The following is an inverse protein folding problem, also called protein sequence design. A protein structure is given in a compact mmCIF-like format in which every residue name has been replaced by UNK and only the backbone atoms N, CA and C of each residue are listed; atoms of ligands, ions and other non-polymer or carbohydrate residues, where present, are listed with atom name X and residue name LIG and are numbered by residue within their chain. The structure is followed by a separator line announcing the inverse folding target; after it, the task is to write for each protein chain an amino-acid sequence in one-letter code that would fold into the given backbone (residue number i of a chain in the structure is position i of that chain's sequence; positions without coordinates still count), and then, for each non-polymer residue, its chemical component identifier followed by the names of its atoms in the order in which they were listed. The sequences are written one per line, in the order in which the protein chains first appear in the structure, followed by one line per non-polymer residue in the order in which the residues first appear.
data_IF_444899890416
#
_entry.id   IF_444899890416
#
_cell.length_a   1.000
_cell.length_b   1.000
_cell.length_c   1.000
_cell.angle_alpha   90.00
_cell.angle_beta   90.00
_cell.angle_gamma   90.00
#
_symmetry.space_group_name_H-M   'P 1'
#
loop_
_entity.id
_entity.type
_entity.pdbx_description
1 polymer ?
#
# COMPACT_ATOMS: atom_id res chain seq x y z
N UNK A 1 -25.34 -50.28 3.72
CA UNK A 1 -26.01 -48.78 4.46
C UNK A 1 -25.77 -47.85 3.62
N UNK A 2 -26.72 -46.68 3.44
CA UNK A 2 -26.33 -45.50 2.57
C UNK A 2 -25.75 -44.05 3.47
N UNK A 3 -24.57 -44.04 3.34
CA UNK A 3 -24.04 -42.83 3.64
C UNK A 3 -24.90 -41.32 2.88
N UNK A 4 -25.48 -40.67 4.27
CA UNK A 4 -26.24 -39.75 3.72
C UNK A 4 -25.59 -38.75 3.15
N UNK A 5 -25.21 -38.39 1.99
CA UNK A 5 -24.21 -37.33 1.41
C UNK A 5 -25.47 -35.90 1.51
N UNK A 6 -25.47 -35.46 2.74
CA UNK A 6 -25.87 -34.00 3.20
C UNK A 6 -25.08 -33.04 3.16
N UNK A 7 -24.12 -32.90 2.01
CA UNK A 7 -23.48 -31.32 1.66
C UNK A 7 -24.16 -30.46 2.49
N UNK A 8 -23.59 -29.79 3.79
CA UNK A 8 -23.53 -28.57 4.32
C UNK A 8 -23.19 -27.53 3.08
N UNK A 9 -24.17 -26.74 2.85
CA UNK A 9 -23.76 -25.47 1.98
C UNK A 9 -23.12 -24.74 2.74
N UNK A 10 -21.80 -24.94 2.89
CA UNK A 10 -20.79 -23.68 4.02
C UNK A 10 -20.65 -22.10 2.78
N UNK A 11 -20.49 -21.30 2.80
CA UNK A 11 -20.27 -20.44 2.39
C UNK A 11 -18.98 -20.07 2.69
N UNK A 12 -18.15 -20.14 1.09
CA UNK A 12 -16.34 -19.51 1.30
C UNK A 12 -16.38 -18.56 0.78
N UNK A 13 -15.65 -17.58 0.85
CA UNK A 13 -14.88 -16.59 0.19
C UNK A 13 -14.90 -16.81 -1.29
N UNK A 14 -14.91 -15.57 -2.13
CA UNK A 14 -14.81 -15.46 -3.78
C UNK A 14 -13.17 -15.43 -3.94
N UNK A 15 -12.41 -14.34 -3.42
CA UNK A 15 -11.16 -13.69 -3.17
C UNK A 15 -10.20 -15.21 -2.99
N UNK A 16 -9.01 -15.27 -3.89
CA UNK A 16 -8.31 -16.48 -4.14
C UNK A 16 -7.48 -16.50 -2.64
N UNK A 17 -7.46 -15.41 -1.88
CA UNK A 17 -6.40 -15.15 -1.05
C UNK A 17 -7.23 -15.93 0.37
N UNK A 18 -7.84 -15.46 0.92
CA UNK A 18 -8.33 -16.32 2.00
C UNK A 18 -8.59 -18.09 2.08
N UNK A 19 -9.08 -18.31 0.75
CA UNK A 19 -9.35 -19.69 0.08
C UNK A 19 -7.40 -20.41 0.02
N UNK A 20 -6.67 -20.13 -0.37
CA UNK A 20 -5.53 -20.24 -0.01
C UNK A 20 -4.87 -20.89 1.13
N UNK A 21 -5.11 -19.49 2.12
CA UNK A 21 -4.64 -19.25 3.82
C UNK A 21 -5.77 -20.47 4.28
N UNK A 22 -6.76 -20.76 3.95
CA UNK A 22 -7.29 -21.53 4.81
C UNK A 22 -6.39 -23.22 3.91
N UNK A 23 -6.26 -23.37 3.03
CA UNK A 23 -6.16 -24.68 2.81
C UNK A 23 -4.41 -24.89 3.08
N UNK A 24 -3.68 -23.92 3.29
CA UNK A 24 -2.19 -24.23 4.02
C UNK A 24 -2.40 -24.36 5.12
N UNK A 25 -3.50 -24.31 6.00
CA UNK A 25 -3.97 -24.51 7.79
C UNK A 25 -4.48 -25.87 7.82
N UNK A 26 -4.76 -26.30 6.77
CA UNK A 26 -5.63 -27.48 6.16
C UNK A 26 -4.26 -28.43 5.84
N UNK A 27 -3.27 -28.32 5.63
CA UNK A 27 -2.29 -28.54 5.45
C UNK A 27 -2.54 -29.55 3.52
N UNK A 28 -3.46 -28.85 3.16
CA UNK A 28 -3.83 -29.21 2.03
C UNK A 28 -2.74 -28.35 0.64
N UNK A 29 -2.58 -29.20 -0.64
CA UNK A 29 -1.85 -28.50 -1.37
C UNK A 29 -3.08 -27.22 -2.05
N UNK A 30 -2.01 -25.68 -2.16
CA UNK A 30 -2.62 -24.37 -2.08
C UNK A 30 -3.14 -24.37 -3.66
N UNK A 31 -2.68 -25.58 -4.54
CA UNK A 31 -2.97 -25.21 -5.99
C UNK A 31 -3.02 -26.93 -7.08
N UNK A 32 -3.72 -27.65 -7.14
CA UNK A 32 -2.85 -28.04 -8.04
C UNK A 32 -2.84 -27.77 -9.39
N UNK A 33 -1.99 -29.05 -9.77
CA UNK A 33 -1.99 -28.52 -11.57
C UNK A 33 -3.34 -28.83 -12.70
N UNK A 34 -3.14 -27.60 -13.35
CA UNK A 34 -4.57 -27.14 -14.27
C UNK A 34 -5.76 -26.74 -13.17
N UNK A 35 -5.78 -26.62 -12.19
CA UNK A 35 -6.22 -26.11 -11.06
C UNK A 35 -7.23 -24.77 -11.37
N UNK A 36 -8.32 -24.51 -11.95
CA UNK A 36 -9.10 -22.83 -11.77
C UNK A 36 -9.62 -22.63 -10.38
N UNK A 37 -9.96 -21.35 -10.61
CA UNK A 37 -9.63 -20.68 -9.16
C UNK A 37 -11.23 -21.13 -8.58
N UNK A 38 -12.21 -21.29 -9.46
CA UNK A 38 -13.67 -22.25 -9.22
C UNK A 38 -13.58 -23.23 -8.34
N UNK A 39 -12.55 -24.19 -9.16
CA UNK A 39 -12.78 -25.79 -9.05
C UNK A 39 -11.86 -25.80 -7.19
N UNK A 40 -10.94 -24.88 -7.35
CA UNK A 40 -9.84 -24.88 -5.93
C UNK A 40 -10.74 -24.52 -4.74
N UNK A 41 -12.12 -23.25 -4.93
CA UNK A 41 -12.93 -22.85 -4.12
C UNK A 41 -13.81 -24.10 -3.76
N UNK A 42 -14.24 -24.66 -4.73
CA UNK A 42 -14.74 -26.06 -5.07
C UNK A 42 -14.39 -27.36 -3.88
N UNK A 43 -13.31 -27.68 -4.13
CA UNK A 43 -12.39 -28.42 -3.46
C UNK A 43 -12.43 -28.05 -1.86
N UNK A 44 -11.78 -26.56 -1.18
CA UNK A 44 -12.12 -26.59 -0.03
C UNK A 44 -13.79 -26.77 0.48
N UNK A 45 -14.71 -26.44 -0.54
CA UNK A 45 -15.78 -26.41 -0.01
C UNK A 45 -16.26 -27.55 0.44
N UNK A 46 -15.98 -28.54 0.06
CA UNK A 46 -16.11 -30.08 0.16
C UNK A 46 -15.06 -30.54 1.19
N UNK A 47 -13.95 -30.20 1.29
CA UNK A 47 -13.21 -30.22 2.52
C UNK A 47 -13.97 -29.85 3.89
N UNK A 48 -13.97 -28.57 3.90
CA UNK A 48 -14.60 -28.20 5.20
C UNK A 48 -16.15 -28.59 5.15
N UNK A 49 -16.87 -29.24 4.34
CA UNK A 49 -17.84 -29.89 4.44
C UNK A 49 -17.65 -31.13 5.48
N UNK A 50 -16.73 -31.86 4.91
CA UNK A 50 -16.09 -32.97 5.68
C UNK A 50 -15.90 -33.09 7.92
N UNK A 51 -15.42 -31.74 7.28
CA UNK A 51 -14.47 -31.25 9.11
C UNK A 51 -16.09 -31.07 10.23
N UNK A 52 -15.64 -31.66 10.96
CA UNK A 52 -16.24 -31.16 12.05
C UNK A 52 -16.55 -29.89 13.02
N UNK A 53 -17.71 -28.97 13.48
CA UNK A 53 -17.66 -28.04 13.43
C UNK A 53 -16.03 -27.78 14.96
N UNK A 54 -15.49 -28.12 15.60
CA UNK A 54 -14.67 -28.05 16.59
C UNK A 54 -13.68 -27.95 15.41
N UNK A 55 -13.60 -28.37 14.62
CA UNK A 55 -12.10 -28.19 13.54
C UNK A 55 -12.22 -27.03 13.01
N UNK A 56 -13.35 -26.74 12.22
CA UNK A 56 -13.48 -25.09 11.70
C UNK A 56 -13.62 -24.04 12.90
N UNK A 57 -13.80 -24.64 13.74
CA UNK A 57 -13.41 -23.15 14.73
C UNK A 57 -11.70 -23.41 15.29
N UNK A 58 -11.34 -24.01 15.20
CA UNK A 58 -9.43 -24.06 15.21
C UNK A 58 -9.25 -23.53 13.86
N UNK A 59 -9.50 -23.83 13.07
CA UNK A 59 -9.16 -23.06 11.47
C UNK A 59 -9.39 -21.79 11.88
N UNK A 60 -10.67 -20.67 12.43
CA UNK A 60 -11.28 -19.82 12.24
C UNK A 60 -10.09 -19.08 13.18
N UNK A 61 -9.76 -19.74 14.61
CA UNK A 61 -9.56 -19.17 15.36
C UNK A 61 -7.68 -18.94 15.08
N UNK A 62 -6.98 -19.78 14.11
CA UNK A 62 -5.60 -19.88 13.39
C UNK A 62 -5.67 -18.69 12.97
N UNK A 63 -7.01 -18.55 12.04
CA UNK A 63 -6.88 -17.17 11.16
C UNK A 63 -6.72 -15.57 11.90
N UNK A 64 -6.60 -15.78 12.91
CA UNK A 64 -6.48 -14.53 13.65
C UNK A 64 -5.56 -14.91 14.68
N UNK A 65 -4.13 -14.34 13.71
CA UNK A 65 -3.04 -14.12 15.17
C UNK A 65 -2.74 -13.62 16.11
N UNK A 66 -2.70 -14.02 17.76
CA UNK A 66 -2.37 -12.95 18.57
C UNK A 66 -1.36 -12.15 17.92
N UNK A 67 -2.05 -10.48 18.20
CA UNK A 67 -0.84 -9.66 17.35
C UNK A 67 0.06 -9.02 18.38
N UNK A 68 1.37 -8.52 18.34
CA UNK A 68 2.07 -8.27 18.97
C UNK A 68 1.79 -7.35 19.77
N UNK A 69 2.12 -6.38 20.90
CA UNK A 69 1.60 -5.62 21.84
C UNK A 69 2.14 -4.06 20.52
N UNK A 70 3.52 -4.35 20.43
CA UNK A 70 3.88 -3.20 19.66
C UNK A 70 3.62 -2.76 18.36
N UNK A 71 3.08 -3.81 17.58
CA UNK A 71 1.63 -3.52 16.25
C UNK A 71 0.97 -2.83 16.89
N UNK A 72 -0.21 -3.25 17.90
CA UNK A 72 -1.10 -2.82 18.67
C UNK A 72 -1.02 -1.04 18.95
N UNK A 73 -0.16 -1.09 19.02
CA UNK A 73 0.70 0.54 19.73
C UNK A 73 1.02 1.27 18.28
N UNK A 74 1.66 0.38 17.46
CA UNK A 74 2.07 1.41 16.10
C UNK A 74 0.46 1.79 15.16
N UNK A 75 -0.41 1.22 15.89
CA UNK A 75 -1.39 1.09 14.84
C UNK A 75 -2.49 2.22 15.95
N UNK A 76 -2.38 1.84 17.18
CA UNK A 76 -3.08 3.25 17.39
C UNK A 76 -2.32 4.65 17.45
N UNK A 77 -1.34 4.67 17.49
CA UNK A 77 -0.22 6.03 16.92
C UNK A 77 -0.63 6.18 15.15
N UNK A 78 -0.77 5.50 14.25
CA UNK A 78 -0.93 5.53 12.92
C UNK A 78 -2.43 6.17 13.08
N UNK A 79 -3.48 5.59 13.34
CA UNK A 79 -5.00 6.21 14.27
C UNK A 79 -5.13 7.73 14.74
N UNK A 80 -4.10 7.97 15.60
CA UNK A 80 -4.30 9.19 16.33
C UNK A 80 -3.64 10.03 15.41
N UNK A 81 -3.10 9.85 14.37
CA UNK A 81 -1.80 10.60 13.73
C UNK A 81 -3.34 10.56 12.27
N UNK A 82 -3.73 9.67 12.03
CA UNK A 82 -4.25 9.95 10.67
C UNK A 82 -5.84 10.45 10.80
N UNK A 83 -6.07 10.54 12.49
CA UNK A 83 -7.38 11.51 12.42
C UNK A 83 -7.64 12.70 12.49
N UNK A 84 -6.46 12.81 13.20
CA UNK A 84 -6.22 14.42 13.60
C UNK A 84 -6.19 15.12 12.50
N UNK A 85 -5.14 14.44 11.40
CA UNK A 85 -5.10 14.96 9.67
C UNK A 85 -6.62 14.30 8.52
N UNK A 86 -7.18 13.52 8.81
CA UNK A 86 -8.66 13.60 8.41
C UNK A 86 -9.59 14.41 8.90
N UNK A 87 -9.92 14.79 10.12
CA UNK A 87 -10.22 16.05 10.77
C UNK A 87 -10.19 17.40 9.96
N UNK A 88 -8.45 17.47 9.46
CA UNK A 88 -8.30 18.94 9.04
C UNK A 88 -8.78 19.07 7.48
N UNK A 89 -8.23 17.53 6.72
CA UNK A 89 -8.89 17.82 5.37
C UNK A 89 -10.24 17.61 5.41
N UNK A 90 -11.16 17.57 5.92
CA UNK A 90 -12.47 17.64 5.95
C UNK A 90 -13.15 18.66 6.15
N UNK A 91 -12.40 19.77 7.38
CA UNK A 91 -12.80 20.78 7.41
C UNK A 91 -12.01 21.86 5.86
N UNK A 92 -10.98 22.02 5.31
CA UNK A 92 -10.65 22.61 4.55
C UNK A 92 -11.58 22.29 3.03
N UNK A 93 -12.31 20.55 2.99
CA UNK A 93 -13.04 20.36 1.80
C UNK A 93 -14.36 20.84 2.02
N UNK A 94 -14.72 21.15 3.43
CA UNK A 94 -15.99 22.15 3.65
C UNK A 94 -15.90 23.60 3.19
N UNK A 95 -14.81 24.12 3.54
CA UNK A 95 -14.43 25.56 3.17
C UNK A 95 -14.43 25.46 2.18
N UNK A 96 -13.88 24.45 0.80
CA UNK A 96 -13.84 24.47 -0.91
C UNK A 96 -15.24 24.57 -1.21
N UNK A 97 -16.30 23.49 -0.63
CA UNK A 97 -17.16 23.14 -1.28
C UNK A 97 -18.23 24.39 -0.87
N UNK A 98 -17.98 24.98 0.37
CA UNK A 98 -18.48 26.69 0.61
C UNK A 98 -18.16 27.43 -0.87
N UNK A 99 -17.29 26.87 -1.77
CA UNK A 99 -16.74 28.56 -2.79
C UNK A 99 -17.81 27.77 -4.10
N UNK A 100 -18.37 28.63 -4.87
CA UNK A 100 -19.13 28.38 -5.48
C UNK A 100 -19.04 27.23 -6.65
N UNK A 101 -19.28 26.63 -7.72
CA UNK A 101 -18.56 25.60 -8.49
C UNK A 101 -18.04 26.84 -9.81
N UNK A 102 -18.85 27.51 -10.15
CA UNK A 102 -18.00 28.38 -11.16
C UNK A 102 -16.08 28.67 -10.97
N UNK A 103 -16.29 29.16 -9.71
CA UNK A 103 -14.69 29.60 -9.46
C UNK A 103 -14.05 28.19 -9.22
N UNK A 104 -14.67 26.94 -8.38
CA UNK A 104 -13.88 25.89 -8.91
C UNK A 104 -13.65 24.99 -9.82
N UNK A 105 -14.51 25.38 -10.95
CA UNK A 105 -14.04 25.15 -11.95
C UNK A 105 -13.10 25.59 -13.18
N UNK A 106 -12.99 26.76 -12.96
CA UNK A 106 -12.15 27.75 -12.99
C UNK A 106 -10.75 27.84 -12.95
N UNK A 107 -10.26 27.85 -11.49
CA UNK A 107 -9.34 26.90 -11.04
C UNK A 107 -8.52 25.22 -11.09
N UNK A 108 -9.82 24.32 -11.29
CA UNK A 108 -9.25 23.35 -12.31
C UNK A 108 -8.52 23.42 -13.09
N UNK A 109 -9.37 24.20 -14.23
CA UNK A 109 -9.01 24.45 -15.47
C UNK A 109 -7.54 24.73 -16.04
N UNK A 110 -7.28 25.94 -14.82
CA UNK A 110 -5.80 27.06 -14.64
C UNK A 110 -4.98 25.89 -14.37
N UNK A 111 -5.70 25.12 -13.34
CA UNK A 111 -4.20 23.68 -12.76
C UNK A 111 -3.57 23.10 -13.72
N UNK A 112 -4.93 22.31 -14.52
CA UNK A 112 -4.63 21.41 -15.69
C UNK A 112 -3.55 22.13 -16.59
N UNK A 113 -4.16 22.86 -17.23
CA UNK A 113 -2.86 24.04 -18.23
C UNK A 113 -1.51 24.12 -17.59
N UNK A 114 -1.24 24.39 -16.57
CA UNK A 114 0.40 24.18 -15.55
C UNK A 114 0.81 22.99 -15.58
N UNK A 115 -0.45 21.81 -15.39
CA UNK A 115 0.17 20.78 -14.98
C UNK A 115 0.57 19.71 -16.41
N UNK A 116 0.11 20.50 -17.27
CA UNK A 116 0.03 19.84 -18.55
C UNK A 116 1.42 20.24 -19.12
N UNK A 117 2.20 21.33 -18.68
CA UNK A 117 3.44 22.00 -19.22
C UNK A 117 4.27 20.93 -18.09
N UNK A 118 4.22 20.88 -16.97
CA UNK A 118 5.14 19.50 -16.20
C UNK A 118 4.67 18.04 -16.58
N UNK A 119 3.51 17.88 -16.91
CA UNK A 119 3.61 16.22 -17.33
C UNK A 119 4.36 15.39 -18.36
N UNK A 120 4.56 16.86 -19.59
CA UNK A 120 4.90 16.62 -20.88
C UNK A 120 6.90 16.22 -20.37
N UNK A 121 7.33 16.73 -19.21
CA UNK A 121 8.81 16.75 -19.00
C UNK A 121 9.22 15.56 -18.03
N UNK A 122 8.12 14.96 -17.45
CA UNK A 122 8.73 14.28 -16.81
C UNK A 122 8.26 12.66 -17.11
N UNK A 123 8.85 12.10 -18.09
CA UNK A 123 9.31 10.86 -18.36
C UNK A 123 10.03 9.88 -17.76
N UNK A 124 9.31 9.09 -17.14
CA UNK A 124 10.41 7.46 -16.63
C UNK A 124 11.36 7.44 -15.06
N UNK A 125 11.50 8.88 -14.49
CA UNK A 125 12.60 8.65 -13.63
C UNK A 125 11.98 8.73 -12.20
N UNK A 126 12.30 7.70 -11.32
CA UNK A 126 11.49 7.93 -10.10
C UNK A 126 12.40 9.69 -9.04
N UNK A 127 12.12 10.66 -9.37
CA UNK A 127 12.10 12.03 -8.54
C UNK A 127 11.52 12.51 -7.67
N UNK A 128 12.27 12.59 -6.82
CA UNK A 128 10.89 13.43 -5.35
C UNK A 128 12.03 14.79 -4.71
N UNK A 129 11.16 15.69 -4.83
CA UNK A 129 11.36 17.01 -4.43
C UNK A 129 11.72 17.21 -2.93
N UNK A 130 12.91 17.81 -1.92
CA UNK A 130 12.60 18.12 -0.41
C UNK A 130 11.20 18.84 -0.40
N UNK A 131 10.62 18.43 0.77
CA UNK A 131 9.06 19.02 1.15
C UNK A 131 9.62 20.58 1.12
N UNK A 132 10.26 21.25 1.45
CA UNK A 132 10.60 22.32 1.79
C UNK A 132 11.70 23.11 0.45
N UNK A 133 11.72 22.55 -0.11
CA UNK A 133 12.82 22.88 -2.03
C UNK A 133 11.87 23.91 -2.53
N UNK A 134 12.68 25.37 -2.73
CA UNK A 134 12.24 26.43 -3.33
C UNK A 134 11.14 27.19 -2.31
N UNK A 135 11.24 26.55 -1.28
CA UNK A 135 10.33 27.46 -0.27
C UNK A 135 11.49 28.23 0.87
N UNK A 136 11.72 27.33 1.90
CA UNK A 136 12.81 27.80 3.05
C UNK A 136 13.83 27.15 3.12
N UNK A 137 14.31 25.64 2.15
CA UNK A 137 15.62 25.30 2.11
C UNK A 137 16.18 25.87 1.29
N UNK A 138 17.80 26.45 1.96
CA UNK A 138 19.06 26.36 0.79
C UNK A 138 19.18 25.66 -0.41
N UNK A 139 19.58 26.97 -1.53
CA UNK A 139 19.98 26.68 -2.57
C UNK A 139 20.80 25.35 -2.47
N UNK A 140 22.14 25.53 -1.67
CA UNK A 140 23.52 24.90 -1.42
C UNK A 140 23.14 23.57 -0.83
N UNK A 141 21.81 23.07 -0.35
CA UNK A 141 21.40 22.05 0.55
C UNK A 141 20.39 21.38 -0.69
N UNK A 142 20.29 20.12 -0.36
CA UNK A 142 19.83 19.16 -1.12
C UNK A 142 18.58 19.20 -1.02
N UNK A 143 17.95 19.19 -2.41
CA UNK A 143 16.43 20.02 -3.00
C UNK A 143 15.68 19.02 -3.67
N UNK A 144 16.62 17.94 -4.19
CA UNK A 144 15.77 16.82 -5.26
C UNK A 144 16.92 15.66 -5.26
N UNK A 145 16.48 14.47 -5.12
CA UNK A 145 16.73 13.51 -5.02
C UNK A 145 16.00 12.65 -6.30
N UNK A 146 17.14 11.80 -6.91
CA UNK A 146 16.60 10.85 -8.06
C UNK A 146 16.94 9.73 -7.71
N UNK A 147 16.58 8.55 -8.58
CA UNK A 147 16.79 6.84 -8.25
C UNK A 147 17.07 6.77 -9.73
N UNK A 148 17.93 5.99 -10.45
CA UNK A 148 18.19 5.10 -11.64
C UNK A 148 17.57 3.78 -11.46
N UNK A 149 17.56 2.89 -12.18
CA UNK A 149 17.31 1.56 -12.30
C UNK A 149 18.78 0.66 -12.18
N UNK A 150 19.75 1.33 -12.57
CA UNK A 150 21.33 0.94 -12.97
C UNK A 150 21.80 0.90 -11.46
N UNK A 151 21.05 1.53 -10.34
CA UNK A 151 21.15 0.94 -8.58
C UNK A 151 21.66 2.50 -8.27
N UNK A 152 21.89 3.51 -9.21
CA UNK A 152 22.39 4.93 -8.55
C UNK A 152 21.09 6.24 -8.19
N UNK A 153 21.23 6.93 -6.79
CA UNK A 153 20.94 7.91 -6.57
C UNK A 153 21.96 9.30 -7.08
N UNK A 154 21.07 10.07 -7.32
CA UNK A 154 21.64 11.22 -7.38
C UNK A 154 21.22 12.48 -6.52
N UNK A 155 21.59 13.12 -5.70
CA UNK A 155 21.46 13.95 -4.61
C UNK A 155 21.84 15.35 -5.48
N UNK A 156 20.77 16.20 -5.52
CA UNK A 156 20.69 17.44 -6.13
C UNK A 156 20.32 18.82 -5.33
N UNK A 157 21.32 19.48 -5.12
CA UNK A 157 21.14 21.21 -4.43
C UNK A 157 20.98 21.77 -5.64
N UNK A 158 20.60 22.81 -5.29
CA UNK A 158 20.33 23.95 -6.81
C UNK A 158 21.21 24.56 -7.52
N UNK A 159 22.43 24.57 -7.36
CA UNK A 159 23.84 24.82 -7.48
C UNK A 159 24.90 23.37 -8.36
N UNK A 160 24.90 22.69 -7.89
CA UNK A 160 25.73 21.24 -7.88
C UNK A 160 25.08 19.73 -7.92
N UNK A 161 26.38 18.85 -7.95
CA UNK A 161 25.39 17.38 -7.94
C UNK A 161 26.47 16.47 -6.54
N UNK A 162 26.03 15.63 -6.61
CA UNK A 162 26.87 14.34 -5.69
C UNK A 162 26.07 13.02 -5.68
N UNK A 163 27.02 12.12 -6.20
CA UNK A 163 26.29 10.58 -6.66
C UNK A 163 26.56 10.13 -5.30
N UNK A 164 25.35 8.89 -5.19
CA UNK A 164 25.18 7.54 -4.25
C UNK A 164 24.35 6.35 -4.65
N UNK A 165 24.11 5.06 -4.78
CA UNK A 165 23.69 3.87 -5.22
C UNK A 165 22.23 3.16 -4.23
N UNK A 166 21.04 3.45 -4.78
CA UNK A 166 20.06 2.88 -4.93
C UNK A 166 18.99 3.23 -5.74
N UNK A 167 17.59 1.86 -5.78
CA UNK A 167 16.55 1.90 -6.66
C UNK A 167 15.54 2.61 -6.59
N UNK A 168 15.19 3.22 -5.10
CA UNK A 168 13.85 3.76 -5.09
C UNK A 168 14.21 4.74 -3.84
N UNK A 169 13.89 5.86 -4.14
CA UNK A 169 14.19 6.78 -2.92
C UNK A 169 12.97 7.67 -2.79
N UNK A 170 13.09 8.18 -1.33
CA UNK A 170 11.40 8.71 -0.82
C UNK A 170 12.00 9.77 0.74
N UNK A 171 11.70 11.17 0.05
CA UNK A 171 11.85 11.85 1.52
C UNK A 171 10.29 11.88 2.58
N UNK A 172 10.55 11.97 3.77
CA UNK A 172 9.42 11.73 4.47
C UNK A 172 8.81 13.26 4.60
N UNK A 173 7.85 13.48 5.50
CA UNK A 173 7.06 15.07 4.91
C UNK A 173 8.10 15.62 6.12
N UNK A 174 8.71 15.30 6.87
CA UNK A 174 9.87 16.07 8.14
C UNK A 174 11.08 16.73 7.17
N UNK A 175 11.20 16.09 6.43
CA UNK A 175 12.64 16.40 5.70
C UNK A 175 13.68 16.05 5.96
N UNK A 176 14.03 15.46 7.06
CA UNK A 176 14.90 15.14 7.78
C UNK A 176 15.79 14.00 7.72
N UNK A 177 15.30 13.32 7.56
CA UNK A 177 15.82 11.77 6.08
C UNK A 177 15.55 11.58 5.17
N UNK A 178 16.11 10.69 4.81
CA UNK A 178 15.83 10.28 2.87
C UNK A 178 15.85 8.36 2.70
N UNK A 179 14.66 8.01 2.74
CA UNK A 179 14.59 6.81 2.91
C UNK A 179 15.09 6.47 1.54
N UNK A 180 15.80 4.90 1.43
CA UNK A 180 16.25 4.01 0.28
C UNK A 180 15.80 2.77 0.11
N UNK A 181 15.70 2.05 -0.76
CA UNK A 181 15.66 0.36 -0.74
C UNK A 181 16.18 0.12 -1.85
N UNK A 182 16.56 -1.24 -1.84
CA UNK A 182 17.59 -1.85 -2.97
C UNK A 182 16.64 -3.11 -3.56
N UNK A 183 17.13 -3.61 -4.84
CA UNK A 183 16.78 -4.92 -4.93
C UNK A 183 17.26 -6.17 -4.01
N UNK A 184 18.48 -5.78 -3.10
CA UNK A 184 18.69 -7.25 -2.53
C UNK A 184 18.24 -6.92 -1.52
N UNK A 185 16.65 -6.54 -1.02
CA UNK A 185 15.95 -6.45 0.10
C UNK A 185 16.86 -5.62 1.33
N UNK A 186 17.46 -4.76 0.77
CA UNK A 186 18.06 -4.04 1.80
C UNK A 186 16.99 -2.55 2.32
N UNK A 187 16.71 -1.90 3.08
CA UNK A 187 16.48 -0.62 3.01
C UNK A 187 17.29 0.20 4.25
N UNK A 188 17.39 1.36 3.70
CA UNK A 188 18.07 2.01 4.27
C UNK A 188 17.68 3.54 4.57
N UNK A 189 18.02 4.37 5.93
CA UNK A 189 17.32 5.74 6.67
C UNK A 189 17.94 6.36 6.45
#
# INVERSE_FOLDING_TARGET
MVYSDKHRKINVPTDNVPIQATLRQLEQPICLFGERPAERRRRLQNLISSLSDNEIAKILLALYHDEPDELQTARYWIAEYALSRAKERIEKLKEYVAIPEVYRTANIQGLYRELREWFMQTLNNTRFWHPQSTLAQDPAMINLASSSFDGSVKLWNLQSHAPFRVSKVKFPSSGRFLVTTCHDHSGRL
#
